data_IF_848270669617
#
_entry.id   IF_848270669617
#
_cell.length_a   1.000
_cell.length_b   1.000
_cell.length_c   1.000
_cell.angle_alpha   90.00
_cell.angle_beta   90.00
_cell.angle_gamma   90.00
#
_symmetry.space_group_name_H-M   'P 1'
#
loop_
_entity.id
_entity.type
_entity.pdbx_description
1 polymer ?
#
# COMPACT_ATOMS: atom_id res chain seq x y z
N UNK A 1 46.88 0.51 36.19
CA UNK A 1 45.61 1.30 36.67
C UNK A 1 45.55 2.33 35.54
N UNK A 2 45.23 2.17 34.45
CA UNK A 2 44.83 3.23 33.28
C UNK A 2 43.03 3.36 33.20
N UNK A 3 43.03 4.85 33.45
CA UNK A 3 41.73 5.13 33.41
C UNK A 3 40.94 6.16 32.02
N UNK A 4 39.65 5.77 31.86
CA UNK A 4 39.43 6.89 31.22
C UNK A 4 39.43 6.95 29.55
N UNK A 5 38.34 6.07 28.38
CA UNK A 5 37.68 7.25 27.86
C UNK A 5 36.62 6.43 27.69
N UNK A 6 35.53 7.31 28.48
CA UNK A 6 34.28 7.00 27.96
C UNK A 6 33.94 8.36 26.43
N UNK A 7 33.46 7.26 25.32
CA UNK A 7 33.38 8.06 24.11
C UNK A 7 31.81 8.18 23.97
N UNK A 8 31.18 8.68 24.68
CA UNK A 8 29.97 8.66 23.92
C UNK A 8 29.51 8.92 22.49
N UNK A 9 28.74 8.25 21.93
CA UNK A 9 28.32 8.23 20.27
C UNK A 9 27.72 9.51 20.24
N UNK A 10 27.71 10.18 19.35
CA UNK A 10 26.73 11.61 18.76
C UNK A 10 25.87 10.94 18.29
N UNK A 11 24.79 10.82 19.14
CA UNK A 11 23.27 10.81 18.24
C UNK A 11 23.00 12.08 17.33
N UNK A 12 23.60 11.15 16.16
CA UNK A 12 23.06 12.00 14.43
C UNK A 12 21.88 11.76 14.50
N UNK A 13 21.40 12.93 14.92
CA UNK A 13 19.85 13.21 14.60
C UNK A 13 19.70 12.80 12.85
N UNK A 14 18.93 11.88 12.72
CA UNK A 14 18.37 11.05 11.94
C UNK A 14 17.19 12.12 11.07
N UNK A 15 17.72 12.13 9.94
CA UNK A 15 16.25 13.72 9.24
C UNK A 15 15.40 12.56 9.75
N UNK A 16 14.41 13.58 9.98
CA UNK A 16 12.71 12.68 10.39
C UNK A 16 12.51 12.94 9.22
N UNK A 17 12.57 12.35 8.02
CA UNK A 17 11.51 11.95 6.85
C UNK A 17 10.31 12.26 6.82
N UNK A 18 9.84 13.24 6.97
CA UNK A 18 8.42 13.72 6.92
C UNK A 18 7.62 13.55 6.16
N UNK A 19 7.86 12.03 5.61
CA UNK A 19 6.90 10.88 4.84
C UNK A 19 5.76 11.34 4.80
N UNK A 20 5.55 12.21 3.83
CA UNK A 20 4.07 12.44 3.40
C UNK A 20 3.55 11.32 3.26
N UNK A 21 2.36 11.30 4.33
CA UNK A 21 1.94 9.77 4.30
C UNK A 21 1.09 9.66 2.94
N UNK A 22 0.79 8.35 2.38
CA UNK A 22 0.09 8.44 1.38
C UNK A 22 -1.72 8.73 1.69
N UNK A 23 -2.55 9.64 1.75
CA UNK A 23 -3.63 9.45 1.29
C UNK A 23 -4.18 8.54 0.82
N UNK A 24 -4.75 7.27 1.28
CA UNK A 24 -5.56 6.44 0.17
C UNK A 24 -7.25 6.40 0.63
N UNK A 25 -8.29 7.02 -0.05
CA UNK A 25 -9.58 7.43 -0.20
C UNK A 25 -10.00 5.93 0.51
N UNK A 26 -11.48 6.10 1.47
CA UNK A 26 -11.95 5.06 1.80
C UNK A 26 -12.49 4.11 0.35
N UNK A 27 -12.20 2.64 0.45
CA UNK A 27 -12.34 2.37 -0.61
C UNK A 27 -14.42 2.09 -1.32
N UNK A 28 -14.05 1.98 -2.57
CA UNK A 28 -15.58 2.42 -3.38
C UNK A 28 -15.58 0.90 -4.05
N UNK A 29 -16.75 0.10 -3.58
CA UNK A 29 -17.11 -0.82 -4.57
C UNK A 29 -18.01 -0.51 -5.66
N UNK A 30 -18.26 0.90 -5.65
CA UNK A 30 -19.46 1.21 -6.88
C UNK A 30 -18.63 1.55 -7.95
N UNK A 31 -17.28 1.93 -8.22
CA UNK A 31 -16.89 1.98 -9.51
C UNK A 31 -14.79 1.83 -8.59
N UNK A 32 -14.59 0.54 -8.71
CA UNK A 32 -13.47 -0.06 -8.23
C UNK A 32 -12.79 0.63 -9.37
N UNK A 33 -12.59 1.27 -10.68
CA UNK A 33 -11.78 1.34 -11.58
C UNK A 33 -11.67 3.40 -11.10
N UNK A 34 -12.69 3.84 -10.64
CA UNK A 34 -12.14 5.32 -10.21
C UNK A 34 -11.49 5.47 -9.32
N UNK A 35 -11.84 3.75 -8.30
CA UNK A 35 -11.36 4.10 -7.15
C UNK A 35 -9.73 4.18 -6.95
N UNK A 36 -9.53 3.05 -7.84
CA UNK A 36 -8.18 2.62 -8.47
C UNK A 36 -7.03 4.10 -8.90
N UNK A 37 -8.10 4.42 -9.60
CA UNK A 37 -7.41 5.73 -10.27
C UNK A 37 -6.90 7.00 -9.11
N UNK A 38 -7.84 7.17 -8.76
CA UNK A 38 -7.56 8.31 -7.36
C UNK A 38 -6.19 7.73 -6.49
N UNK A 39 -5.76 6.32 -6.23
CA UNK A 39 -5.36 5.92 -5.72
C UNK A 39 -3.63 5.99 -6.41
N UNK A 40 -4.06 5.56 -7.61
CA UNK A 40 -2.36 5.79 -8.20
C UNK A 40 -2.16 7.28 -8.73
N UNK A 41 -2.97 8.37 -8.61
CA UNK A 41 -2.53 9.66 -8.39
C UNK A 41 -2.04 10.40 -7.02
N UNK A 42 -2.69 9.19 -5.92
CA UNK A 42 -1.81 9.54 -4.45
C UNK A 42 -0.43 8.73 -4.62
N UNK A 43 -0.64 7.79 -5.11
CA UNK A 43 0.98 7.20 -5.51
C UNK A 43 2.20 8.04 -6.32
N UNK A 44 1.76 8.45 -7.31
CA UNK A 44 2.41 9.12 -8.36
C UNK A 44 2.86 10.41 -7.34
N UNK A 45 2.04 11.23 -6.84
CA UNK A 45 2.18 12.43 -5.89
C UNK A 45 3.49 12.33 -4.94
N UNK A 46 3.25 11.18 -4.07
CA UNK A 46 4.41 10.46 -3.11
C UNK A 46 5.06 9.60 -3.41
N UNK A 47 5.50 10.05 -4.64
CA UNK A 47 6.80 8.77 -5.15
C UNK A 47 6.64 7.72 -4.53
N UNK A 48 5.41 6.63 -4.52
CA UNK A 48 5.34 5.43 -4.64
C UNK A 48 5.14 4.67 -6.04
N UNK A 49 6.42 4.18 -6.18
CA UNK A 49 6.54 3.43 -7.63
C UNK A 49 6.33 1.89 -7.12
N UNK A 50 7.14 1.37 -6.37
CA UNK A 50 7.09 -0.06 -5.92
C UNK A 50 5.70 -0.70 -5.67
N UNK A 51 5.77 -1.82 -6.89
CA UNK A 51 4.24 -2.87 -6.61
C UNK A 51 4.17 -3.32 -5.03
N UNK A 52 4.94 -3.87 -4.29
CA UNK A 52 4.64 -4.37 -2.84
C UNK A 52 4.35 -3.20 -1.91
N UNK A 53 4.92 -1.78 -2.25
CA UNK A 53 4.24 -0.89 -1.33
C UNK A 53 2.74 -0.39 -1.69
N UNK A 54 2.92 -0.30 -3.19
CA UNK A 54 1.34 0.08 -3.56
C UNK A 54 -0.03 -1.33 -3.31
N UNK A 55 0.79 -2.14 -3.03
CA UNK A 55 0.02 -3.64 -2.45
C UNK A 55 -0.42 -2.89 -1.22
N UNK A 56 0.16 -2.74 -0.20
CA UNK A 56 0.72 -2.68 1.08
C UNK A 56 -0.51 -1.63 1.50
N UNK A 57 -0.30 -0.60 0.78
CA UNK A 57 -1.72 0.71 0.87
C UNK A 57 -2.68 0.49 0.67
N UNK A 58 -2.76 -0.35 -0.55
CA UNK A 58 -4.42 -1.04 -0.80
C UNK A 58 -5.18 -1.83 0.23
N UNK A 59 -4.08 -3.39 0.09
CA UNK A 59 -4.88 -3.77 1.40
C UNK A 59 -5.27 -2.79 2.91
N UNK A 60 -4.53 -2.28 3.13
CA UNK A 60 -4.85 -1.52 4.32
C UNK A 60 -6.04 -0.50 4.07
N UNK A 61 -6.26 -0.03 3.03
CA UNK A 61 -7.39 0.54 2.39
C UNK A 61 -8.74 -0.55 2.16
N UNK A 62 -8.66 -1.97 1.87
CA UNK A 62 -9.51 -3.03 1.36
C UNK A 62 -10.11 -2.81 2.92
N UNK A 63 -11.53 -3.26 2.71
CA UNK A 63 -12.21 -3.74 3.76
C UNK A 63 -12.19 -5.18 3.63
N UNK A 64 -12.21 -6.19 5.13
CA UNK A 64 -12.26 -7.31 5.20
C UNK A 64 -13.00 -8.40 4.59
N UNK A 65 -13.96 -7.86 3.68
CA UNK A 65 -14.80 -8.55 2.86
C UNK A 65 -13.94 -8.25 1.49
N UNK A 66 -13.86 -7.14 1.03
CA UNK A 66 -12.97 -7.01 0.10
C UNK A 66 -11.50 -7.74 -0.12
N UNK A 67 -10.93 -7.87 1.11
CA UNK A 67 -9.85 -8.75 1.30
C UNK A 67 -9.98 -10.31 0.76
N UNK A 68 -10.94 -10.72 1.72
CA UNK A 68 -11.45 -12.04 1.23
C UNK A 68 -11.72 -12.38 -0.06
N UNK A 69 -12.47 -11.12 -1.14
CA UNK A 69 -12.47 -11.59 -2.56
C UNK A 69 -11.30 -11.75 -3.41
N UNK A 70 -10.25 -11.12 -2.80
CA UNK A 70 -8.32 -11.89 -3.15
C UNK A 70 -7.51 -12.11 -2.58
N UNK A 71 -8.25 -12.90 -1.79
CA UNK A 71 -7.58 -13.93 -0.86
C UNK A 71 -6.43 -14.22 -1.44
N UNK A 72 -6.33 -14.88 -2.24
CA UNK A 72 -5.63 -16.04 -3.30
C UNK A 72 -4.06 -15.11 -3.51
N UNK A 73 -4.12 -13.83 -4.12
CA UNK A 73 -3.70 -12.64 -3.92
C UNK A 73 -2.72 -12.66 -2.81
N UNK A 74 -2.83 -12.63 -1.95
CA UNK A 74 -2.78 -11.98 -0.65
C UNK A 74 -1.94 -13.30 -0.17
N UNK A 75 -2.25 -14.48 -0.02
CA UNK A 75 -1.75 -15.71 0.04
C UNK A 75 -0.75 -16.26 -0.45
N UNK A 76 -0.66 -15.79 -1.80
CA UNK A 76 0.45 -15.99 -2.53
C UNK A 76 0.29 -15.14 -3.83
N UNK A 77 1.16 -13.85 -3.35
CA UNK A 77 1.48 -12.75 -4.05
C UNK A 77 2.57 -13.06 -5.24
N UNK A 78 2.00 -12.57 -6.61
CA UNK A 78 3.08 -12.72 -8.02
C UNK A 78 4.17 -11.89 -7.92
N UNK A 79 4.89 -11.53 -8.86
CA UNK A 79 6.11 -10.66 -9.16
C UNK A 79 5.45 -8.65 -9.33
N UNK A 80 4.15 -8.91 -9.54
CA UNK A 80 3.26 -8.24 -9.52
C UNK A 80 2.16 -7.63 -8.67
N UNK A 81 1.93 -7.79 -7.43
CA UNK A 81 1.30 -7.82 -6.77
C UNK A 81 -0.28 -6.76 -7.02
N UNK A 82 0.41 -5.58 -6.78
CA UNK A 82 -0.68 -4.19 -7.33
C UNK A 82 -1.32 -4.84 -7.99
N UNK A 83 -0.92 -4.74 -9.19
CA UNK A 83 -1.62 -4.89 -10.60
C UNK A 83 -2.60 -6.50 -10.78
N UNK A 84 -1.86 -7.31 -10.08
CA UNK A 84 -3.07 -8.24 -10.08
C UNK A 84 -3.78 -8.05 -9.00
N UNK A 85 -3.71 -7.42 -7.87
CA UNK A 85 -4.60 -7.54 -7.14
C UNK A 85 -5.96 -6.38 -8.38
N UNK A 86 -5.82 -5.34 -8.35
CA UNK A 86 -6.22 -4.05 -9.22
C UNK A 86 -6.96 -4.62 -9.93
N UNK A 87 -6.45 -5.24 -11.06
CA UNK A 87 -7.17 -6.62 -12.09
C UNK A 87 -8.17 -7.42 -11.45
N UNK A 88 -7.74 -8.36 -10.53
CA UNK A 88 -8.90 -9.24 -10.24
C UNK A 88 -9.62 -8.57 -9.25
N UNK A 89 -9.65 -7.52 -8.54
CA UNK A 89 -10.38 -6.90 -7.45
C UNK A 89 -11.63 -6.06 -9.22
N UNK A 90 -11.08 -5.29 -9.87
CA UNK A 90 -12.52 -4.57 -10.51
C UNK A 90 -13.31 -6.27 -11.19
N UNK A 91 -12.30 -6.85 -12.13
CA UNK A 91 -13.33 -7.37 -12.24
C UNK A 91 -14.07 -8.58 -11.38
N UNK A 92 -13.78 -9.21 -10.32
CA UNK A 92 -14.73 -9.80 -9.31
C UNK A 92 -16.02 -8.73 -8.96
N UNK A 93 -15.86 -7.26 -8.74
CA UNK A 93 -16.48 -6.73 -8.26
C UNK A 93 -17.71 -6.11 -9.37
N UNK A 94 -17.29 -5.66 -10.86
CA UNK A 94 -17.89 -6.08 -12.06
C UNK A 94 -18.77 -7.12 -12.18
N UNK A 95 -18.58 -7.90 -11.54
CA UNK A 95 -19.10 -9.40 -11.99
C UNK A 95 -19.80 -10.02 -10.87
N UNK A 96 -19.97 -8.96 -9.83
CA UNK A 96 -20.78 -9.05 -8.61
C UNK A 96 -22.13 -7.58 -8.91
N UNK A 97 -22.19 -7.05 -9.62
CA UNK A 97 -22.74 -5.86 -9.97
C UNK A 97 -23.94 -6.25 -10.95
N UNK A 98 -23.56 -7.77 -11.80
CA UNK A 98 -24.30 -8.02 -12.55
C UNK A 98 -25.27 -9.01 -12.27
N UNK A 99 -25.34 -9.47 -11.25
CA UNK A 99 -26.64 -10.99 -10.62
C UNK A 99 -27.67 -10.21 -9.97
#
# INVERSE_FOLDING_TARGET
MSTSSEQSPPGGSAPTINRVGVRIPDFSPTDPGLWFGMVERSFDASGVTTEATKFGYVLGALGPQYAAEVRDIIMAPPAEPYTKLKTELIKRLSSSQEQ
#
